data_IF_823313771897
#
_entry.id   IF_823313771897
#
_cell.length_a   1.000
_cell.length_b   1.000
_cell.length_c   1.000
_cell.angle_alpha   90.00
_cell.angle_beta   90.00
_cell.angle_gamma   90.00
#
_symmetry.space_group_name_H-M   'P 1'
#
loop_
_entity.id
_entity.type
_entity.pdbx_description
1 polymer ?
#
# COMPACT_ATOMS: atom_id res chain seq x y z
N UNK A 1 5.51 23.00 2.66
CA UNK A 1 4.97 22.11 3.67
C UNK A 1 5.64 20.86 2.95
N UNK A 2 6.44 19.88 3.90
CA UNK A 2 6.82 18.61 3.41
C UNK A 2 5.91 17.53 4.02
N UNK A 3 4.77 16.87 3.80
CA UNK A 3 4.13 15.46 4.43
C UNK A 3 4.89 14.72 4.02
N UNK A 4 5.28 13.44 4.30
CA UNK A 4 5.41 12.64 4.45
C UNK A 4 4.59 11.15 5.15
N UNK A 5 4.22 10.66 3.72
CA UNK A 5 3.39 9.10 4.35
C UNK A 5 4.35 7.79 4.32
N UNK A 6 3.92 6.93 5.94
CA UNK A 6 4.88 5.90 6.51
C UNK A 6 3.85 4.80 6.51
N UNK A 7 4.27 3.91 6.29
CA UNK A 7 3.34 2.57 6.67
C UNK A 7 3.99 1.15 7.03
N UNK A 8 3.60 0.21 7.62
CA UNK A 8 4.45 -1.01 7.96
C UNK A 8 5.16 -0.65 9.02
N UNK A 9 6.60 -1.61 9.24
CA UNK A 9 7.41 -1.67 10.46
C UNK A 9 7.99 0.02 10.32
N UNK A 10 8.00 0.91 9.87
CA UNK A 10 8.36 2.32 9.74
C UNK A 10 8.53 2.73 11.60
N UNK A 11 9.79 3.12 12.19
CA UNK A 11 9.03 3.81 13.18
C UNK A 11 9.64 5.05 13.36
N UNK A 12 8.48 6.01 13.46
CA UNK A 12 8.59 7.40 13.15
C UNK A 12 9.37 8.41 14.24
N UNK A 13 9.18 7.33 15.30
CA UNK A 13 10.46 8.46 16.34
C UNK A 13 11.93 8.85 15.62
N UNK A 14 12.49 8.28 15.23
CA UNK A 14 14.11 8.55 14.93
C UNK A 14 13.61 9.64 13.49
N UNK A 15 12.83 9.87 12.84
CA UNK A 15 12.87 10.58 12.10
C UNK A 15 11.95 11.58 12.00
N UNK A 16 10.94 12.14 12.89
CA UNK A 16 10.26 13.38 13.12
C UNK A 16 10.89 14.33 12.98
N UNK A 17 12.54 15.10 12.65
CA UNK A 17 12.99 16.12 12.32
C UNK A 17 12.80 16.16 11.00
N UNK A 18 12.91 15.46 10.03
CA UNK A 18 12.61 15.36 8.83
C UNK A 18 11.47 15.51 8.22
N UNK A 19 10.37 15.32 8.85
CA UNK A 19 9.27 15.30 7.99
C UNK A 19 7.81 15.19 9.03
N UNK A 20 6.92 15.67 8.55
CA UNK A 20 5.73 15.42 9.96
C UNK A 20 4.94 13.97 9.29
N UNK A 21 4.87 13.08 9.93
CA UNK A 21 3.95 12.13 10.04
C UNK A 21 2.61 12.03 10.21
N UNK A 22 2.02 10.95 9.32
CA UNK A 22 0.71 11.10 9.16
C UNK A 22 0.39 9.51 9.61
N UNK A 23 -0.03 8.66 10.26
CA UNK A 23 -0.62 7.91 10.62
C UNK A 23 -1.97 7.21 10.54
N UNK A 24 -2.32 6.27 9.68
CA UNK A 24 -3.83 5.72 9.21
C UNK A 24 -3.70 4.59 10.49
N UNK A 25 -4.56 5.19 10.87
CA UNK A 25 -5.25 4.05 12.34
C UNK A 25 -6.40 3.15 11.48
N UNK A 26 -6.06 2.06 11.95
CA UNK A 26 -7.29 0.97 11.30
C UNK A 26 -8.59 1.12 12.50
N UNK A 27 -9.80 0.88 12.19
CA UNK A 27 -10.86 0.88 13.14
C UNK A 27 -10.30 -0.64 14.15
N UNK A 28 -10.78 -0.17 15.75
CA UNK A 28 -10.35 -1.42 16.23
C UNK A 28 -8.30 -1.31 17.01
N UNK A 29 -7.95 -0.47 16.44
CA UNK A 29 -6.69 -0.82 16.81
C UNK A 29 -5.65 -0.32 17.97
N UNK A 30 -5.80 -0.90 18.65
CA UNK A 30 -5.24 -0.10 20.31
C UNK A 30 -3.62 1.18 19.59
N UNK A 31 -4.76 2.52 20.04
CA UNK A 31 -3.44 3.85 19.92
C UNK A 31 -2.74 3.55 20.80
N UNK A 32 -1.33 3.07 19.79
CA UNK A 32 -0.27 3.65 20.99
C UNK A 32 0.47 4.88 20.34
N UNK A 33 0.81 4.79 22.16
CA UNK A 33 1.63 6.35 22.12
C UNK A 33 3.08 6.82 20.89
N UNK A 34 2.78 8.15 20.80
CA UNK A 34 3.66 8.42 19.48
C UNK A 34 3.76 9.82 19.77
N UNK A 35 5.30 10.35 19.59
CA UNK A 35 5.49 11.66 19.76
C UNK A 35 4.25 12.29 19.15
N UNK A 36 4.26 13.44 19.97
CA UNK A 36 3.15 15.38 19.33
C UNK A 36 3.51 15.25 18.16
N UNK A 37 4.62 15.50 17.28
CA UNK A 37 4.54 15.21 15.96
C UNK A 37 3.94 14.41 15.16
N UNK A 38 3.86 13.48 15.42
CA UNK A 38 2.72 12.38 14.77
C UNK A 38 1.53 12.54 14.97
N UNK A 39 0.51 12.78 13.44
CA UNK A 39 -1.03 13.10 13.51
C UNK A 39 -0.90 11.86 13.11
N UNK A 40 -2.58 11.34 14.06
CA UNK A 40 -3.22 10.06 13.77
C UNK A 40 -4.43 10.57 12.44
N UNK A 41 -4.40 9.94 11.52
CA UNK A 41 -6.00 9.93 10.87
C UNK A 41 -6.95 8.34 11.17
N UNK A 42 -7.89 8.92 11.11
CA UNK A 42 -8.91 7.62 11.17
C UNK A 42 -8.98 7.29 9.20
N UNK A 43 -8.95 6.11 9.21
CA UNK A 43 -8.95 5.02 7.91
C UNK A 43 -9.81 4.25 8.13
N UNK A 44 -11.14 3.90 7.06
CA UNK A 44 -11.62 2.82 6.55
C UNK A 44 -10.99 1.72 5.48
N UNK A 45 -10.37 1.29 6.00
CA UNK A 45 -9.52 0.56 5.24
C UNK A 45 -9.94 -0.55 3.97
N UNK A 46 -9.95 -0.11 3.19
CA UNK A 46 -9.99 -0.27 1.40
C UNK A 46 -9.73 -2.16 1.79
N UNK A 47 -10.25 -3.37 1.50
CA UNK A 47 -9.92 -4.32 1.57
C UNK A 47 -8.67 -4.76 0.61
N UNK A 48 -8.21 -4.23 0.20
CA UNK A 48 -7.00 -4.11 -1.31
C UNK A 48 -5.94 -4.01 -0.09
N UNK A 49 -5.11 -5.31 -1.14
CA UNK A 49 -3.46 -4.89 -0.97
C UNK A 49 -2.78 -5.28 -2.32
N UNK A 50 -1.50 -4.64 -2.32
CA UNK A 50 -0.62 -5.29 -3.58
C UNK A 50 -0.32 -6.67 -3.38
N UNK A 51 -0.45 -7.40 -2.54
CA UNK A 51 -0.23 -8.75 -2.74
C UNK A 51 -1.38 -9.74 -3.22
N UNK A 52 -2.42 -9.35 -3.06
CA UNK A 52 -3.71 -9.59 -3.67
C UNK A 52 -4.08 -9.20 -4.90
N UNK A 53 -3.69 -8.02 -5.29
CA UNK A 53 -3.47 -7.38 -6.83
C UNK A 53 -2.55 -8.52 -7.66
N UNK A 54 -1.47 -8.33 -6.80
CA UNK A 54 -0.36 -8.94 -7.97
C UNK A 54 -1.08 -10.69 -8.28
N UNK A 55 -1.47 -11.25 -7.07
CA UNK A 55 -2.59 -12.66 -7.20
C UNK A 55 -3.28 -12.90 -8.19
N UNK A 56 -4.05 -12.13 -8.32
CA UNK A 56 -5.47 -12.16 -9.23
C UNK A 56 -4.46 -11.74 -10.46
N UNK A 57 -4.18 -10.88 -10.69
CA UNK A 57 -3.36 -10.46 -11.86
C UNK A 57 -2.55 -11.84 -12.56
N UNK A 58 -1.49 -12.23 -11.72
CA UNK A 58 -1.22 -13.84 -12.24
C UNK A 58 -1.93 -15.24 -12.15
N UNK A 59 -3.28 -15.25 -11.78
CA UNK A 59 -3.98 -16.11 -11.59
C UNK A 59 -5.24 -15.08 -13.06
N UNK A 60 -4.84 -14.44 -13.96
CA UNK A 60 -5.85 -14.00 -14.93
C UNK A 60 -7.19 -13.94 -14.39
N UNK A 61 -7.24 -13.52 -12.70
CA UNK A 61 -8.12 -12.73 -12.61
C UNK A 61 -8.06 -10.81 -12.58
N UNK A 62 -9.82 -10.64 -12.68
CA UNK A 62 -9.85 -8.85 -13.12
C UNK A 62 -9.44 -8.34 -11.48
N UNK A 63 -8.74 -7.20 -12.00
CA UNK A 63 -8.55 -6.39 -10.85
C UNK A 63 -9.42 -4.88 -11.26
N UNK A 64 -10.56 -5.26 -12.32
CA UNK A 64 -11.26 -3.91 -12.24
C UNK A 64 -11.97 -3.10 -11.17
N UNK A 65 -12.29 -1.90 -10.70
CA UNK A 65 -12.13 -1.53 -9.56
C UNK A 65 -11.63 -1.61 -8.16
N UNK A 66 -10.30 -2.29 -8.22
CA UNK A 66 -9.54 -2.34 -6.94
C UNK A 66 -8.04 -1.46 -7.73
N UNK A 67 -8.52 -0.81 -8.89
CA UNK A 67 -7.36 0.16 -9.44
C UNK A 67 -7.87 1.23 -9.78
N UNK A 68 -7.29 1.85 -10.13
CA UNK A 68 -7.70 3.06 -11.19
C UNK A 68 -7.83 2.92 -12.42
N UNK A 69 -8.26 2.75 -13.37
CA UNK A 69 -8.80 2.56 -14.85
C UNK A 69 -7.75 2.59 -15.84
N UNK A 70 -6.72 3.49 -15.46
CA UNK A 70 -5.56 4.11 -16.58
C UNK A 70 -4.54 2.79 -16.60
N UNK A 71 -4.12 2.55 -15.20
CA UNK A 71 -3.09 1.51 -14.74
C UNK A 71 -3.44 -0.06 -15.23
N UNK A 72 -4.84 -0.23 -15.55
CA UNK A 72 -5.21 -1.43 -15.53
C UNK A 72 -4.21 -2.55 -16.79
N UNK A 73 -4.37 -1.43 -18.04
CA UNK A 73 -3.48 -1.98 -19.23
C UNK A 73 -2.05 -2.42 -18.53
N UNK A 74 -1.38 -1.47 -17.80
CA UNK A 74 0.23 -1.71 -17.68
C UNK A 74 0.70 -2.90 -16.87
N UNK A 75 -0.42 -3.28 -15.78
CA UNK A 75 -0.86 -4.28 -14.95
C UNK A 75 -0.98 -5.38 -15.38
N UNK A 76 -1.65 -5.41 -16.44
CA UNK A 76 -1.61 -6.42 -16.87
C UNK A 76 -0.85 -6.99 -18.05
N UNK A 77 -0.55 -5.86 -18.73
CA UNK A 77 1.12 -6.20 -19.65
C UNK A 77 2.11 -6.65 -18.57
N UNK A 78 2.62 -5.80 -17.51
CA UNK A 78 3.69 -6.68 -16.60
C UNK A 78 3.45 -7.67 -16.06
N UNK A 79 2.37 -8.03 -15.42
CA UNK A 79 2.17 -9.02 -14.51
C UNK A 79 1.73 -10.78 -15.54
N UNK A 80 1.15 -10.17 -16.69
CA UNK A 80 1.28 -11.36 -17.82
C UNK A 80 1.98 -11.70 -18.49
N UNK A 81 3.42 -10.37 -18.74
CA UNK A 81 4.27 -10.98 -19.33
C UNK A 81 5.24 -12.29 -18.22
N UNK A 82 5.65 -12.25 -16.91
CA UNK A 82 5.87 -13.01 -15.97
C UNK A 82 5.50 -14.53 -16.10
N UNK A 83 4.48 -14.69 -16.62
CA UNK A 83 3.96 -16.28 -16.52
C UNK A 83 4.73 -16.80 -18.37
N UNK A 84 5.47 -15.50 -19.02
CA UNK A 84 6.17 -16.82 -19.91
C UNK A 84 7.76 -16.69 -20.19
N UNK A 85 8.32 -16.04 -18.73
CA UNK A 85 9.68 -16.93 -18.39
C UNK A 85 9.38 -17.58 -17.28
N UNK A 86 9.00 -17.65 -16.28
CA UNK A 86 8.73 -19.16 -15.73
C UNK A 86 8.51 -20.10 -15.69
N UNK A 87 8.25 -20.47 -17.39
CA UNK A 87 7.64 -21.52 -17.47
C UNK A 87 9.04 -22.72 -18.29
N UNK A 88 9.80 -21.93 -18.44
CA UNK A 88 11.22 -22.27 -18.87
C UNK A 88 12.80 -21.87 -17.99
N UNK A 89 12.33 -22.20 -16.99
CA UNK A 89 13.39 -22.60 -15.64
C UNK A 89 13.02 -24.41 -14.74
#
# INVERSE_FOLDING_TARGET
MRIGIFGGSFNPVHNVRLCRFVVFSRPGAARRRAPAAVRFAPFDALGISASDIRRRLESGKSVKRLVPAVIEKDLKNYFGRTRSTRIQK
#
